data_IF_100562315492
#
_entry.id   IF_100562315492
#
_cell.length_a   1.000
_cell.length_b   1.000
_cell.length_c   1.000
_cell.angle_alpha   90.00
_cell.angle_beta   90.00
_cell.angle_gamma   90.00
#
_symmetry.space_group_name_H-M   'P 1'
#
loop_
_entity.id
_entity.type
_entity.pdbx_description
1 polymer ?
#
# COMPACT_ATOMS: atom_id res chain seq x y z
N UNK A 1 -3.12 3.69 -38.17
CA UNK A 1 -1.82 3.82 -37.45
C UNK A 1 -1.87 2.54 -36.02
N UNK A 2 -1.21 1.83 -35.99
CA UNK A 2 -0.93 0.74 -35.26
C UNK A 2 -0.53 1.36 -33.82
N UNK A 3 -1.28 1.28 -32.58
CA UNK A 3 -0.85 1.69 -31.47
C UNK A 3 -0.30 0.90 -30.73
N UNK A 4 1.50 1.59 -30.91
CA UNK A 4 2.32 0.48 -30.66
C UNK A 4 2.80 0.56 -29.16
N UNK A 5 2.70 -1.21 -28.82
CA UNK A 5 2.58 -1.49 -27.30
C UNK A 5 3.36 -0.54 -26.52
N UNK A 6 2.53 -0.42 -25.68
CA UNK A 6 3.00 0.23 -24.02
C UNK A 6 3.73 -1.30 -23.63
N UNK A 7 4.87 -1.57 -23.86
CA UNK A 7 6.19 -2.23 -23.77
C UNK A 7 5.68 -2.85 -21.93
N UNK A 8 5.55 -4.48 -21.94
CA UNK A 8 5.67 -5.20 -20.23
C UNK A 8 6.05 -4.45 -19.58
N UNK A 9 7.47 -3.89 -20.07
CA UNK A 9 7.90 -3.50 -18.34
C UNK A 9 7.15 -1.96 -18.47
N UNK A 10 7.04 -0.72 -19.14
CA UNK A 10 6.18 0.11 -18.70
C UNK A 10 5.29 0.16 -18.38
N UNK A 11 4.48 -1.20 -18.46
CA UNK A 11 2.93 -1.09 -17.63
C UNK A 11 3.48 -1.86 -16.34
N UNK A 12 4.60 -2.90 -15.87
CA UNK A 12 5.06 -3.36 -14.61
C UNK A 12 5.32 -2.01 -13.97
N UNK A 13 6.43 -1.28 -14.55
CA UNK A 13 6.78 -0.29 -13.74
C UNK A 13 5.87 1.01 -13.39
N UNK A 14 4.83 1.43 -14.38
CA UNK A 14 3.68 1.80 -13.64
C UNK A 14 2.97 1.38 -12.68
N UNK A 15 2.67 0.33 -12.80
CA UNK A 15 1.71 -0.54 -11.36
C UNK A 15 2.87 -0.73 -10.56
N UNK A 16 4.07 -0.53 -10.42
CA UNK A 16 4.60 -0.70 -9.55
C UNK A 16 4.76 0.97 -8.26
N UNK A 17 5.03 1.56 -9.21
CA UNK A 17 5.51 3.23 -8.78
C UNK A 17 3.67 3.42 -8.23
N UNK A 18 2.79 2.64 -8.58
CA UNK A 18 1.46 3.66 -8.00
C UNK A 18 1.06 2.29 -6.83
N UNK A 19 1.41 1.12 -6.88
CA UNK A 19 1.55 0.58 -5.25
C UNK A 19 2.62 1.12 -4.26
N UNK A 20 3.80 1.03 -4.76
CA UNK A 20 4.54 1.86 -3.84
C UNK A 20 3.83 3.22 -3.34
N UNK A 21 3.24 4.00 -4.16
CA UNK A 21 2.50 5.25 -3.58
C UNK A 21 1.48 5.36 -2.58
N UNK A 22 0.59 4.09 -2.98
CA UNK A 22 -0.17 3.64 -1.96
C UNK A 22 0.04 3.22 -0.87
N UNK A 23 0.96 2.28 -0.76
CA UNK A 23 1.77 2.08 0.17
C UNK A 23 2.15 3.61 1.04
N UNK A 24 2.84 4.21 0.70
CA UNK A 24 3.18 5.64 1.16
C UNK A 24 2.07 6.54 1.51
N UNK A 25 0.79 6.55 1.30
CA UNK A 25 -0.30 7.03 1.02
C UNK A 25 -0.81 6.48 2.46
N UNK A 26 -0.81 5.40 2.46
CA UNK A 26 -1.73 4.47 3.54
C UNK A 26 -0.43 4.72 5.11
N UNK A 27 0.64 4.89 5.03
CA UNK A 27 1.48 4.56 5.77
C UNK A 27 1.51 5.89 6.78
N UNK A 28 1.24 7.51 5.76
CA UNK A 28 1.17 8.45 6.33
C UNK A 28 -0.10 8.84 7.20
N UNK A 29 -1.38 8.11 6.45
CA UNK A 29 -2.70 8.01 7.39
C UNK A 29 -2.49 7.20 8.79
N UNK A 30 -2.11 6.11 9.01
CA UNK A 30 -1.77 5.21 9.68
C UNK A 30 -0.54 5.81 10.90
N UNK A 31 0.19 6.66 10.39
CA UNK A 31 0.93 7.78 11.35
C UNK A 31 0.15 9.08 11.80
N UNK A 32 -0.54 9.21 11.15
CA UNK A 32 -1.57 10.81 11.74
C UNK A 32 -3.03 10.00 12.52
N UNK A 33 -2.77 9.04 12.57
CA UNK A 33 -3.97 8.34 13.18
C UNK A 33 -3.15 8.04 14.81
N UNK A 34 -2.08 7.63 14.61
CA UNK A 34 -1.00 6.72 15.86
C UNK A 34 -0.76 8.28 16.79
N UNK A 35 -0.52 9.85 16.09
CA UNK A 35 -0.30 10.94 16.60
C UNK A 35 -1.33 11.51 17.77
N UNK A 36 -2.67 11.44 16.97
CA UNK A 36 -3.85 11.35 17.59
C UNK A 36 -4.45 10.30 18.66
N UNK A 37 -4.09 9.27 18.51
CA UNK A 37 -4.66 8.26 19.15
C UNK A 37 -3.74 7.23 19.99
N UNK A 38 -2.47 7.55 21.40
CA UNK A 38 -1.53 7.12 21.88
C UNK A 38 -1.71 5.86 22.10
N UNK A 39 -2.87 5.50 22.41
CA UNK A 39 -3.48 4.10 23.39
C UNK A 39 -3.64 3.07 22.11
N UNK A 40 -3.54 3.18 20.77
CA UNK A 40 -3.15 2.24 19.46
C UNK A 40 -1.67 2.32 18.87
N UNK A 41 -0.57 3.50 19.57
CA UNK A 41 0.65 3.85 18.86
C UNK A 41 1.64 2.26 18.57
N UNK A 42 1.40 1.40 19.77
CA UNK A 42 2.12 0.01 19.21
C UNK A 42 1.70 -0.42 18.36
N UNK A 43 -0.10 -1.03 18.22
CA UNK A 43 -0.73 -1.62 16.74
C UNK A 43 -0.34 -0.76 15.71
N UNK A 44 -0.68 0.80 15.90
CA UNK A 44 -0.18 1.12 14.54
C UNK A 44 1.59 1.07 14.21
N UNK A 45 2.52 0.95 15.27
CA UNK A 45 3.61 1.23 14.93
C UNK A 45 3.93 -0.52 13.96
N UNK A 46 3.07 -1.39 14.65
CA UNK A 46 3.22 -2.86 13.98
C UNK A 46 2.88 -2.84 12.59
N UNK A 47 1.92 -2.20 12.41
CA UNK A 47 1.31 -2.11 11.17
C UNK A 47 2.19 -1.24 9.95
N UNK A 48 2.58 -0.60 10.42
CA UNK A 48 3.90 0.50 9.73
C UNK A 48 5.00 -0.66 9.47
N UNK A 49 5.25 -0.87 10.49
CA UNK A 49 6.57 -2.08 9.95
C UNK A 49 6.46 -3.25 8.62
N UNK A 50 5.08 -3.99 9.24
CA UNK A 50 4.39 -4.78 8.16
C UNK A 50 3.74 -4.06 6.74
N UNK A 51 3.82 -3.11 6.66
CA UNK A 51 3.30 -2.27 5.38
C UNK A 51 4.95 -2.50 4.99
N UNK A 52 5.54 -1.67 5.45
CA UNK A 52 7.26 -1.45 4.94
C UNK A 52 7.93 -2.75 4.48
N UNK A 53 7.62 -3.90 5.57
CA UNK A 53 8.53 -5.04 4.44
C UNK A 53 7.30 -5.71 3.50
N UNK A 54 5.90 -5.17 3.59
CA UNK A 54 5.31 -5.65 2.23
C UNK A 54 5.69 -4.75 0.98
N UNK A 55 6.01 -4.02 1.14
CA UNK A 55 6.06 -2.37 0.44
C UNK A 55 7.26 -2.58 -0.32
N UNK A 56 8.35 -3.57 0.42
CA UNK A 56 10.10 -3.90 0.28
C UNK A 56 9.93 -5.04 -0.79
N UNK A 57 8.94 -6.16 -0.89
CA UNK A 57 8.52 -7.14 -1.75
C UNK A 57 7.32 -6.72 -3.07
N UNK A 58 6.97 -5.20 -3.29
CA UNK A 58 6.30 -5.39 -4.86
C UNK A 58 7.23 -5.34 -5.93
N UNK A 59 8.69 -5.35 -5.99
CA UNK A 59 9.55 -5.76 -7.12
C UNK A 59 9.72 -6.80 -7.25
N UNK A 60 8.80 -7.98 -6.50
CA UNK A 60 9.20 -9.53 -7.10
C UNK A 60 7.45 -10.11 -7.80
N UNK A 61 6.42 -8.72 -7.71
CA UNK A 61 4.91 -8.85 -8.07
C UNK A 61 5.32 -8.68 -9.41
N UNK A 62 4.22 -9.26 -10.00
CA UNK A 62 3.64 -9.08 -11.48
C UNK A 62 2.74 -7.86 -11.64
N UNK A 63 2.59 -7.11 -12.84
CA UNK A 63 1.91 -6.15 -13.05
C UNK A 63 0.11 -6.18 -12.20
N UNK A 64 -0.51 -7.79 -12.59
CA UNK A 64 -1.35 -7.57 -12.04
C UNK A 64 -1.59 -7.66 -10.86
N UNK A 65 -0.36 -8.48 -9.91
CA UNK A 65 -0.88 -8.54 -8.63
C UNK A 65 -0.64 -7.03 -7.84
N UNK A 66 0.25 -5.97 -8.17
CA UNK A 66 0.26 -4.85 -8.08
C UNK A 66 -0.46 -4.20 -8.10
N UNK A 67 -1.65 -3.92 -9.19
CA UNK A 67 -2.69 -3.94 -9.73
C UNK A 67 -3.69 -4.18 -8.29
N UNK A 68 -4.08 -5.38 -8.22
CA UNK A 68 -4.77 -5.75 -6.69
C UNK A 68 -4.38 -5.21 -5.44
N UNK A 69 -3.03 -5.32 -5.51
CA UNK A 69 -2.19 -5.14 -4.27
C UNK A 69 -2.82 -3.16 -3.86
N UNK A 70 -2.16 -2.11 -4.96
CA UNK A 70 -3.13 -0.79 -4.78
C UNK A 70 -4.72 -0.57 -4.65
N UNK A 71 -4.97 -1.72 -5.28
CA UNK A 71 -7.45 -1.34 -5.18
C UNK A 71 -7.44 -2.14 -3.70
N UNK A 72 -6.47 -2.79 -2.98
CA UNK A 72 -6.90 -3.44 -1.48
C UNK A 72 -6.50 -2.99 -0.41
N UNK A 73 -5.23 -2.00 -0.65
CA UNK A 73 -4.60 -1.84 0.17
C UNK A 73 -5.40 -0.80 0.77
N UNK A 74 -6.32 0.40 0.55
CA UNK A 74 -7.06 1.19 1.26
C UNK A 74 -8.34 0.46 2.21
N UNK A 75 -8.69 -0.37 1.89
CA UNK A 75 -9.41 -1.34 2.38
C UNK A 75 -9.03 -2.13 3.41
N UNK A 76 -7.76 -2.65 3.45
CA UNK A 76 -7.27 -3.60 4.40
C UNK A 76 -6.84 -2.40 5.90
N UNK A 77 -6.17 -1.14 5.19
CA UNK A 77 -6.09 -0.31 6.39
C UNK A 77 -7.51 0.25 6.92
N UNK A 78 -8.20 0.73 6.54
CA UNK A 78 -9.82 0.71 6.86
C UNK A 78 -10.26 0.09 7.51
N UNK A 79 -10.18 -1.57 7.59
CA UNK A 79 -10.36 -2.20 8.46
C UNK A 79 -9.80 -2.62 9.76
N UNK A 80 -8.75 -2.27 9.78
CA UNK A 80 -7.67 -2.67 10.66
C UNK A 80 -7.85 -1.38 11.71
N UNK A 81 -7.78 -0.03 11.20
CA UNK A 81 -8.42 1.12 11.95
C UNK A 81 -9.85 0.94 12.87
N UNK A 82 -10.74 0.62 11.79
CA UNK A 82 -11.79 0.10 12.62
C UNK A 82 -11.90 -0.91 13.54
N UNK A 83 -10.76 -2.06 13.58
CA UNK A 83 -10.87 -3.01 14.32
C UNK A 83 -10.30 -2.08 15.73
N UNK A 84 -9.53 -1.15 15.70
CA UNK A 84 -8.78 -0.39 16.90
C UNK A 84 -9.87 0.05 17.29
N UNK A 85 -10.87 0.60 16.96
CA UNK A 85 -11.86 1.80 17.41
C UNK A 85 -13.11 0.84 18.32
N UNK A 86 -13.04 -0.70 18.08
CA UNK A 86 -14.16 -1.59 18.75
C UNK A 86 -13.38 -1.99 19.89
#
# INVERSE_FOLDING_TARGET
MSIRGVSVASNHFMMFEEAQREYYRQMGRLNTFGLENEAHSDSIRKKMFELKDEESMLRECSASELYVIQKQLKQRIDNFLHELNE
#
